data_IF_448776690624
#
_entry.id   IF_448776690624
#
_cell.length_a   1.000
_cell.length_b   1.000
_cell.length_c   1.000
_cell.angle_alpha   90.00
_cell.angle_beta   90.00
_cell.angle_gamma   90.00
#
_symmetry.space_group_name_H-M   'P 1'
#
loop_
_entity.id
_entity.type
_entity.pdbx_description
1 polymer ?
#
# COMPACT_ATOMS: atom_id res chain seq x y z
N UNK A 1 9.86 -28.02 9.21
CA UNK A 1 11.45 -28.46 10.45
C UNK A 1 11.44 -27.61 11.21
N UNK A 2 12.10 -27.72 12.43
CA UNK A 2 12.31 -26.91 13.44
C UNK A 2 13.66 -26.41 13.59
N UNK A 3 13.43 -24.91 14.19
CA UNK A 3 14.27 -24.43 14.17
C UNK A 3 14.39 -23.41 15.62
N UNK A 4 15.43 -23.13 16.22
CA UNK A 4 15.93 -22.90 17.35
C UNK A 4 16.82 -21.42 17.17
N UNK A 5 16.28 -20.26 17.63
CA UNK A 5 17.42 -19.12 17.26
C UNK A 5 18.05 -19.16 18.94
N UNK A 6 19.28 -19.02 18.55
CA UNK A 6 19.95 -19.06 20.29
C UNK A 6 20.23 -17.72 20.47
N UNK A 7 20.67 -16.82 19.82
CA UNK A 7 20.41 -15.28 20.11
C UNK A 7 19.28 -14.83 19.43
N UNK A 8 18.95 -13.50 20.43
CA UNK A 8 18.25 -12.60 19.79
C UNK A 8 18.22 -12.29 18.16
N UNK A 9 17.81 -12.19 17.54
CA UNK A 9 17.86 -11.50 15.99
C UNK A 9 17.43 -10.53 15.64
N UNK A 10 18.18 -9.66 15.27
CA UNK A 10 17.81 -8.29 14.72
C UNK A 10 17.34 -8.09 13.87
N UNK A 11 18.40 -8.69 12.66
CA UNK A 11 18.37 -8.99 11.22
C UNK A 11 19.20 -10.31 10.95
N UNK A 12 18.68 -11.20 10.31
CA UNK A 12 19.42 -12.43 9.57
C UNK A 12 17.92 -13.50 10.15
N UNK A 13 18.31 -14.66 9.55
CA UNK A 13 17.44 -16.19 9.06
C UNK A 13 17.87 -17.21 8.95
N UNK A 14 17.26 -17.97 8.53
CA UNK A 14 17.80 -19.44 7.64
C UNK A 14 16.67 -19.72 6.75
N UNK A 15 16.71 -20.27 5.67
CA UNK A 15 15.90 -21.38 4.84
C UNK A 15 16.06 -22.65 4.76
N UNK A 16 15.19 -23.01 5.06
CA UNK A 16 14.85 -24.66 4.09
C UNK A 16 14.56 -24.34 2.36
N UNK A 17 15.21 -24.50 1.65
CA UNK A 17 15.13 -24.53 0.28
C UNK A 17 14.79 -26.42 -0.48
N UNK A 18 13.95 -26.44 -0.75
CA UNK A 18 13.60 -27.99 -1.79
C UNK A 18 13.78 -27.27 -2.91
N UNK A 19 14.63 -28.17 -3.69
CA UNK A 19 15.60 -27.82 -4.48
C UNK A 19 14.92 -28.97 -5.98
N UNK A 20 14.43 -28.95 -7.25
CA UNK A 20 14.55 -29.92 -7.89
C UNK A 20 15.86 -30.12 -8.88
N UNK A 21 15.82 -30.79 -10.11
CA UNK A 21 16.73 -30.89 -11.02
C UNK A 21 17.61 -32.06 -10.48
N UNK A 22 19.27 -31.55 -11.60
CA UNK A 22 20.49 -31.77 -10.99
C UNK A 22 20.80 -30.78 -10.50
N UNK A 23 21.56 -30.62 -9.09
CA UNK A 23 21.95 -29.86 -8.30
C UNK A 23 23.42 -30.05 -7.98
N UNK A 24 24.26 -29.11 -8.18
CA UNK A 24 25.60 -29.70 -7.47
C UNK A 24 25.64 -28.95 -6.54
N UNK A 25 25.80 -29.93 -5.50
CA UNK A 25 26.38 -29.67 -4.28
C UNK A 25 27.16 -28.92 -3.83
N UNK A 26 28.52 -28.88 -4.69
CA UNK A 26 29.74 -28.24 -4.55
C UNK A 26 29.71 -26.89 -4.54
N UNK A 27 28.64 -26.46 -5.72
CA UNK A 27 27.98 -25.01 -5.98
C UNK A 27 26.90 -24.31 -5.39
N UNK A 28 26.47 -24.85 -4.89
CA UNK A 28 24.88 -24.49 -4.12
C UNK A 28 25.77 -23.18 -3.31
N UNK A 29 24.57 -22.41 -3.66
CA UNK A 29 25.11 -21.21 -3.27
C UNK A 29 23.10 -20.11 -3.48
N UNK A 30 23.38 -18.75 -3.22
CA UNK A 30 22.11 -17.79 -2.66
C UNK A 30 21.43 -18.17 -4.50
N UNK A 31 22.09 -17.77 -5.60
CA UNK A 31 21.87 -18.06 -7.04
C UNK A 31 21.51 -19.53 -7.32
N UNK A 32 21.24 -20.50 -7.05
CA UNK A 32 20.69 -21.87 -6.82
C UNK A 32 19.15 -21.64 -7.20
N UNK A 33 18.95 -22.37 -8.37
CA UNK A 33 17.26 -22.30 -8.82
C UNK A 33 16.82 -23.49 -6.99
N UNK A 34 15.75 -22.96 -6.67
CA UNK A 34 14.93 -23.95 -5.69
C UNK A 34 13.33 -23.99 -5.91
N UNK A 35 12.66 -25.13 -5.73
CA UNK A 35 11.13 -25.00 -6.06
C UNK A 35 10.08 -24.70 -5.03
N UNK A 36 10.50 -24.79 -3.68
CA UNK A 36 10.23 -23.97 -2.53
C UNK A 36 10.89 -23.19 -1.90
N UNK A 37 10.80 -22.50 -0.88
CA UNK A 37 11.44 -21.86 0.49
C UNK A 37 10.51 -21.59 1.06
N UNK A 38 10.41 -22.39 2.58
CA UNK A 38 9.77 -21.64 3.86
C UNK A 38 10.46 -21.55 4.37
N UNK A 39 10.29 -20.26 5.79
CA UNK A 39 11.41 -19.70 6.56
C UNK A 39 10.49 -18.45 7.77
N UNK A 40 10.87 -18.55 8.59
CA UNK A 40 10.74 -17.22 9.49
C UNK A 40 11.76 -16.51 9.41
N UNK A 41 11.45 -15.02 8.46
CA UNK A 41 12.11 -14.01 8.10
C UNK A 41 12.14 -12.81 9.30
N UNK A 42 12.88 -12.79 10.11
CA UNK A 42 13.37 -12.12 11.21
C UNK A 42 14.29 -10.33 10.58
N UNK A 43 13.54 -9.75 10.36
CA UNK A 43 14.30 -8.52 9.57
C UNK A 43 14.08 -7.10 9.95
N UNK A 44 14.89 -6.47 10.66
CA UNK A 44 14.91 -5.43 11.66
C UNK A 44 14.00 -5.24 12.04
N UNK A 45 13.02 -3.67 12.59
CA UNK A 45 11.85 -3.18 13.14
C UNK A 45 10.42 -3.68 12.50
N UNK A 46 10.94 -4.29 10.79
CA UNK A 46 9.25 -4.38 10.14
C UNK A 46 9.21 -5.67 9.68
N UNK A 47 9.85 -6.17 9.27
CA UNK A 47 9.49 -8.36 8.66
C UNK A 47 9.62 -8.74 10.08
N UNK A 48 8.36 -9.20 10.29
CA UNK A 48 8.34 -11.08 11.28
C UNK A 48 7.66 -11.83 11.03
N UNK A 49 7.70 -12.54 9.85
CA UNK A 49 6.52 -13.36 9.17
C UNK A 49 7.29 -14.46 8.57
N UNK A 50 6.40 -15.14 8.54
CA UNK A 50 7.26 -16.39 7.74
C UNK A 50 7.08 -16.18 6.28
N UNK A 51 7.99 -16.50 5.49
CA UNK A 51 8.10 -16.14 4.16
C UNK A 51 7.93 -17.40 3.33
N UNK A 52 7.01 -17.84 2.34
CA UNK A 52 6.85 -19.06 1.55
C UNK A 52 6.91 -18.57 0.43
N UNK A 53 8.25 -19.11 -0.45
CA UNK A 53 7.96 -18.80 -2.00
C UNK A 53 8.18 -19.97 -2.67
N UNK A 54 7.06 -19.97 -3.61
CA UNK A 54 7.13 -21.10 -4.67
C UNK A 54 7.85 -20.39 -5.84
N UNK A 55 8.42 -21.55 -6.44
CA UNK A 55 8.83 -21.14 -7.75
C UNK A 55 8.17 -21.69 -9.40
N UNK A 56 7.68 -21.31 -9.94
CA UNK A 56 7.07 -22.04 -11.50
C UNK A 56 7.77 -20.87 -12.38
N UNK A 57 7.73 -21.77 -13.80
CA UNK A 57 8.36 -21.28 -14.67
C UNK A 57 9.48 -20.48 -14.62
N UNK A 58 9.99 -21.05 -13.82
CA UNK A 58 11.58 -19.78 -13.40
C UNK A 58 11.64 -19.01 -12.87
N UNK A 59 10.46 -18.23 -12.04
CA UNK A 59 9.85 -17.34 -11.23
C UNK A 59 9.17 -17.93 -10.27
N UNK A 60 10.33 -16.57 -9.12
CA UNK A 60 9.72 -16.60 -7.73
C UNK A 60 8.28 -16.04 -7.58
N UNK A 61 8.04 -16.70 -6.68
CA UNK A 61 6.35 -15.63 -6.31
C UNK A 61 6.48 -16.12 -4.74
N UNK A 62 6.30 -14.95 -4.11
CA UNK A 62 5.85 -14.48 -2.57
C UNK A 62 4.61 -15.04 -2.49
N UNK A 63 4.41 -15.32 -1.28
CA UNK A 63 3.17 -15.26 -0.40
C UNK A 63 2.48 -13.48 -0.09
N UNK A 64 1.53 -13.40 -0.25
CA UNK A 64 0.42 -12.37 -0.35
C UNK A 64 0.41 -12.35 0.90
N UNK A 65 0.18 -13.40 1.79
CA UNK A 65 -0.31 -13.37 3.29
C UNK A 65 0.82 -12.62 4.26
N UNK A 66 0.63 -12.07 5.12
CA UNK A 66 1.40 -11.50 5.96
C UNK A 66 1.25 -13.04 7.39
N UNK A 67 1.92 -13.72 7.57
CA UNK A 67 2.04 -15.07 8.99
C UNK A 67 2.67 -14.24 9.54
N UNK A 68 2.57 -13.90 10.76
CA UNK A 68 3.44 -14.04 11.90
C UNK A 68 4.35 -14.42 12.58
N UNK A 69 5.83 -14.83 12.81
CA UNK A 69 6.68 -16.06 12.74
C UNK A 69 6.78 -15.66 14.35
N UNK A 70 7.57 -16.56 15.31
CA UNK A 70 8.32 -16.23 16.17
C UNK A 70 9.05 -16.00 16.02
N UNK A 71 9.74 -14.95 17.73
CA UNK A 71 11.01 -14.00 17.50
C UNK A 71 11.65 -14.51 19.15
N UNK A 72 10.82 -15.05 19.65
CA UNK A 72 11.86 -15.64 20.65
C UNK A 72 13.24 -16.50 20.44
N UNK A 73 13.73 -17.34 21.42
CA UNK A 73 14.88 -17.96 21.44
C UNK A 73 14.52 -19.61 22.23
N UNK A 74 12.96 -19.89 21.64
CA UNK A 74 12.52 -21.05 21.88
C UNK A 74 12.48 -22.08 20.44
N UNK A 75 12.85 -23.16 20.52
CA UNK A 75 12.50 -24.34 19.38
C UNK A 75 10.81 -23.97 18.63
N UNK A 76 10.99 -23.90 17.71
CA UNK A 76 9.60 -23.88 17.15
C UNK A 76 9.54 -24.87 15.94
N UNK A 77 8.76 -25.14 15.35
CA UNK A 77 8.56 -25.97 14.65
C UNK A 77 6.87 -25.38 13.28
N UNK A 78 8.14 -25.70 12.57
CA UNK A 78 7.63 -24.80 11.10
C UNK A 78 6.78 -25.95 9.77
N UNK A 79 5.43 -25.59 9.33
CA UNK A 79 4.90 -26.68 8.76
C UNK A 79 4.18 -25.68 7.80
N UNK A 80 4.85 -26.13 6.12
CA UNK A 80 3.99 -25.69 5.43
C UNK A 80 3.67 -27.01 4.66
N UNK A 81 2.48 -27.37 4.10
CA UNK A 81 1.69 -28.47 3.91
C UNK A 81 0.65 -27.76 2.44
N UNK A 82 1.39 -28.09 1.32
CA UNK A 82 0.37 -27.61 0.17
C UNK A 82 -0.26 -29.80 -0.49
N UNK A 83 -1.75 -29.17 -0.58
CA UNK A 83 -2.54 -30.23 -1.28
C UNK A 83 -2.73 -30.20 -2.51
N UNK A 84 -3.17 -31.68 -3.06
CA UNK A 84 -3.30 -31.73 -4.66
C UNK A 84 -4.48 -30.55 -5.08
N UNK A 85 -5.47 -30.16 -4.28
CA UNK A 85 -6.34 -29.55 -4.08
C UNK A 85 -6.24 -28.03 -4.60
N UNK A 86 -4.84 -27.97 -4.88
CA UNK A 86 -3.94 -26.45 -4.96
C UNK A 86 -4.41 -25.43 -3.45
N UNK A 87 -4.75 -26.30 -2.55
CA UNK A 87 -5.03 -25.59 -1.09
C UNK A 87 -3.47 -26.07 -0.39
N UNK A 88 -3.41 -25.22 0.58
CA UNK A 88 -1.95 -24.58 1.63
C UNK A 88 -2.42 -24.70 3.09
N UNK A 89 -2.03 -25.25 4.55
CA UNK A 89 -1.96 -24.50 5.28
C UNK A 89 -0.35 -24.12 5.80
N UNK A 90 0.03 -23.42 6.51
CA UNK A 90 1.15 -22.97 7.78
C UNK A 90 0.93 -22.62 8.65
N UNK A 91 1.54 -24.23 9.58
CA UNK A 91 1.42 -24.04 11.12
C UNK A 91 2.96 -23.93 11.30
N UNK A 92 2.60 -23.05 12.48
CA UNK A 92 3.50 -23.07 13.41
C UNK A 92 3.38 -23.76 15.06
N UNK A 93 4.02 -24.45 15.41
CA UNK A 93 3.86 -25.55 16.16
C UNK A 93 2.71 -26.34 16.90
N UNK A 94 2.35 -26.46 15.19
CA UNK A 94 1.58 -27.61 15.08
C UNK A 94 -0.16 -26.63 15.28
N UNK A 95 0.13 -25.60 15.43
CA UNK A 95 -1.08 -24.49 15.37
C UNK A 95 -1.31 -24.04 14.26
N UNK A 96 -2.53 -23.82 13.32
CA UNK A 96 -3.01 -23.48 12.15
C UNK A 96 -2.35 -21.99 12.16
N UNK A 97 -1.82 -21.55 11.70
CA UNK A 97 -1.58 -19.95 11.30
C UNK A 97 -2.58 -19.23 10.17
N UNK A 98 -2.52 -19.92 8.80
CA UNK A 98 -3.37 -19.13 7.83
C UNK A 98 -3.17 -20.92 7.07
N UNK A 99 -4.92 -20.68 6.24
CA UNK A 99 -4.87 -21.14 5.48
C UNK A 99 -5.48 -20.64 3.92
N UNK A 100 -5.58 -21.54 2.42
CA UNK A 100 -5.68 -20.74 1.46
C UNK A 100 -5.75 -21.45 0.06
N UNK A 101 -5.91 -20.73 -0.59
CA UNK A 101 -5.46 -21.18 -2.22
C UNK A 101 -4.67 -20.22 -2.58
N UNK A 102 -3.94 -21.78 -3.20
CA UNK A 102 -2.43 -21.03 -3.75
C UNK A 102 -2.49 -19.91 -5.06
N UNK A 103 -3.80 -20.43 -5.49
CA UNK A 103 -4.63 -19.37 -6.90
C UNK A 103 -4.84 -17.77 -6.00
N UNK A 104 -5.29 -17.66 -4.83
CA UNK A 104 -5.43 -16.32 -4.28
C UNK A 104 -3.87 -15.41 -3.88
N UNK A 105 -3.49 -16.67 -3.14
CA UNK A 105 -2.27 -16.10 -2.37
C UNK A 105 -1.04 -16.57 -2.81
N UNK A 106 -0.60 -16.40 -4.26
CA UNK A 106 0.29 -15.87 -4.95
C UNK A 106 -0.25 -15.80 -6.22
N UNK A 107 0.73 -14.71 -6.77
CA UNK A 107 0.92 -14.42 -8.05
C UNK A 107 1.33 -15.23 -9.03
N UNK A 108 0.91 -16.64 -9.38
CA UNK A 108 1.69 -17.60 -10.29
C UNK A 108 0.88 -17.81 -11.64
N UNK A 109 -0.35 -17.58 -11.46
CA UNK A 109 -1.05 -17.13 -12.30
C UNK A 109 -1.88 -16.10 -12.77
N UNK A 110 -1.89 -15.12 -13.79
CA UNK A 110 -2.52 -13.81 -14.46
C UNK A 110 -4.01 -14.02 -13.44
N UNK A 111 -4.87 -12.91 -13.04
CA UNK A 111 -5.74 -12.89 -12.60
C UNK A 111 -7.11 -13.28 -13.52
N UNK A 112 -7.96 -14.20 -12.92
CA UNK A 112 -9.22 -14.28 -13.95
C UNK A 112 -9.93 -13.81 -14.76
N UNK A 113 -10.09 -12.43 -13.87
CA UNK A 113 -10.64 -11.01 -13.92
C UNK A 113 -9.96 -10.13 -13.82
N UNK A 114 -9.77 -9.32 -15.50
CA UNK A 114 -9.33 -7.93 -15.45
C UNK A 114 -10.49 -6.56 -15.44
N UNK A 115 -10.03 -5.51 -15.00
CA UNK A 115 -10.76 -3.99 -15.59
C UNK A 115 -11.34 -4.21 -17.34
N UNK A 116 -12.13 -3.97 -17.69
CA UNK A 116 -11.97 -4.24 -19.18
C UNK A 116 -11.05 -2.77 -19.57
N UNK A 117 -10.07 -3.31 -20.40
CA UNK A 117 -9.03 -2.23 -21.06
C UNK A 117 -9.95 -1.02 -21.96
N UNK A 118 -10.98 -1.44 -23.08
CA UNK A 118 -11.66 -1.05 -23.77
C UNK A 118 -12.71 -0.14 -23.15
N UNK A 119 -12.98 0.01 -22.13
CA UNK A 119 -14.40 0.39 -21.04
C UNK A 119 -14.02 1.88 -20.69
N UNK A 120 -14.66 2.96 -21.45
CA UNK A 120 -14.21 4.55 -20.97
C UNK A 120 -15.61 4.83 -20.19
N UNK A 121 -15.32 5.56 -18.92
CA UNK A 121 -16.22 6.43 -18.28
C UNK A 121 -16.93 7.02 -19.45
N UNK A 122 -18.52 7.06 -19.17
CA UNK A 122 -19.69 7.71 -19.76
C UNK A 122 -19.61 8.99 -19.77
N UNK A 123 -19.21 10.04 -20.66
CA UNK A 123 -19.71 11.03 -20.25
C UNK A 123 -20.64 12.21 -19.49
N UNK A 124 -21.61 11.31 -19.16
CA UNK A 124 -22.56 11.72 -18.48
C UNK A 124 -22.98 10.88 -17.09
N UNK A 125 -21.48 10.60 -16.47
CA UNK A 125 -20.86 9.87 -15.63
C UNK A 125 -20.51 10.92 -15.03
N UNK A 126 -21.14 11.52 -13.59
CA UNK A 126 -21.04 12.55 -12.44
C UNK A 126 -20.60 11.81 -11.32
N UNK A 127 -18.92 11.65 -11.65
CA UNK A 127 -17.90 11.68 -10.14
C UNK A 127 -17.45 12.33 -9.04
N UNK A 128 -18.40 13.90 -9.57
CA UNK A 128 -18.03 14.78 -8.08
C UNK A 128 -18.71 14.96 -7.26
N UNK A 129 -18.44 14.14 -6.27
CA UNK A 129 -19.57 14.41 -4.92
C UNK A 129 -19.88 15.63 -4.32
N UNK A 130 -19.40 16.80 -4.77
CA UNK A 130 -19.59 17.98 -4.39
C UNK A 130 -19.42 19.04 -5.54
N UNK A 131 -20.64 19.84 -5.93
CA UNK A 131 -20.86 20.69 -6.55
C UNK A 131 -21.00 22.00 -5.95
N UNK A 132 -20.43 23.25 -6.33
CA UNK A 132 -20.45 24.88 -6.23
C UNK A 132 -22.37 24.94 -6.29
N UNK A 133 -22.48 25.58 -5.13
CA UNK A 133 -24.29 25.50 -4.56
C UNK A 133 -24.23 26.75 -5.96
N UNK A 134 -25.77 26.63 -6.85
CA UNK A 134 -25.86 27.35 -7.66
C UNK A 134 -26.47 28.86 -6.88
N UNK A 135 -27.17 28.59 -5.55
CA UNK A 135 -27.75 29.32 -5.24
C UNK A 135 -27.30 30.50 -3.93
N UNK A 136 -25.86 30.35 -3.97
CA UNK A 136 -24.82 30.88 -2.57
C UNK A 136 -23.64 31.78 -4.15
N UNK A 137 -24.62 33.00 -3.97
CA UNK A 137 -24.02 33.86 -5.04
C UNK A 137 -22.95 35.32 -4.36
N UNK A 138 -22.08 35.48 -4.93
CA UNK A 138 -20.90 36.18 -4.79
C UNK A 138 -21.80 37.84 -3.67
N UNK A 139 -21.65 38.14 -2.46
CA UNK A 139 -22.14 39.93 -2.35
C UNK A 139 -21.97 40.32 -3.02
N UNK A 140 -22.23 41.64 -3.38
CA UNK A 140 -22.24 43.21 -4.35
C UNK A 140 -21.27 43.46 -3.26
N UNK A 141 -20.65 44.34 -3.97
CA UNK A 141 -19.18 45.11 -3.15
C UNK A 141 -18.40 44.04 -2.51
N UNK A 142 -18.30 42.75 -2.49
CA UNK A 142 -17.38 42.15 -1.67
C UNK A 142 -16.08 42.43 -1.81
N UNK A 143 -15.79 42.35 -3.43
CA UNK A 143 -14.08 42.47 -3.59
C UNK A 143 -13.91 43.99 -3.16
N UNK A 144 -14.32 44.85 -3.10
CA UNK A 144 -14.68 46.21 -2.65
C UNK A 144 -13.46 46.73 -0.80
N UNK A 145 -14.18 45.54 -0.19
CA UNK A 145 -13.44 44.95 1.04
C UNK A 145 -12.36 45.39 1.24
N UNK A 146 -11.82 46.60 1.66
CA UNK A 146 -9.90 46.23 1.79
C UNK A 146 -9.30 45.48 3.00
N UNK A 147 -8.42 44.72 2.26
CA UNK A 147 -7.56 44.01 3.73
C UNK A 147 -6.91 44.56 4.62
N UNK A 148 -6.73 45.73 4.64
CA UNK A 148 -6.03 47.13 5.77
C UNK A 148 -6.79 48.17 5.71
N UNK A 149 -7.25 48.78 7.05
CA UNK A 149 -8.13 50.07 7.20
C UNK A 149 -7.17 50.45 7.85
N UNK A 150 -7.62 52.17 7.65
CA UNK A 150 -6.22 53.00 8.65
C UNK A 150 -6.87 52.99 9.70
N UNK A 151 -5.75 52.75 10.99
CA UNK A 151 -6.30 52.29 12.63
C UNK A 151 -6.65 53.67 12.94
N UNK A 152 -8.43 54.03 13.13
CA UNK A 152 -9.22 54.68 13.72
C UNK A 152 -8.86 55.18 15.30
N UNK A 153 -7.48 54.48 15.66
CA UNK A 153 -7.03 54.77 17.41
C UNK A 153 -6.15 55.74 17.00
N UNK A 154 -5.06 55.43 16.32
CA UNK A 154 -3.94 56.43 15.44
C UNK A 154 -4.10 57.70 15.68
N UNK A 155 -3.29 58.29 16.31
CA UNK A 155 -3.44 59.76 16.91
C UNK A 155 -1.97 60.02 15.92
N UNK A 156 -1.93 61.54 15.48
CA UNK A 156 -0.77 62.13 14.81
C UNK A 156 0.21 62.76 16.27
N UNK A 157 1.03 62.28 16.25
CA UNK A 157 1.89 62.69 16.93
C UNK A 157 2.24 63.72 17.38
N UNK A 158 2.65 64.63 18.59
CA UNK A 158 2.36 65.88 19.10
C UNK A 158 3.88 66.63 18.22
N UNK A 159 4.86 65.92 18.48
CA UNK A 159 5.92 66.09 17.53
C UNK A 159 6.06 65.92 15.66
N UNK A 160 5.06 65.48 15.42
CA UNK A 160 5.35 65.47 13.67
C UNK A 160 4.97 66.93 12.91
N UNK A 161 5.77 66.92 12.14
CA UNK A 161 5.80 68.49 11.47
C UNK A 161 5.49 67.93 10.21
N UNK A 162 4.28 68.41 9.33
CA UNK A 162 4.03 67.94 8.17
C UNK A 162 4.88 68.57 7.04
N UNK A 163 5.86 69.92 7.31
CA UNK A 163 6.48 70.66 6.24
C UNK A 163 7.75 69.57 6.20
N UNK A 164 8.50 68.59 7.63
CA UNK A 164 9.51 68.08 7.42
C UNK A 164 9.03 66.50 7.73
N UNK A 165 8.04 65.91 8.00
CA UNK A 165 8.17 64.30 7.92
C UNK A 165 7.02 64.79 6.82
N UNK A 166 6.47 65.74 6.52
CA UNK A 166 5.33 65.00 4.96
C UNK A 166 3.76 64.76 5.82
N UNK A 167 3.04 64.51 5.00
CA UNK A 167 1.33 65.06 5.28
C UNK A 167 1.49 63.64 6.35
N UNK A 168 0.44 63.51 7.48
CA UNK A 168 1.00 62.20 8.45
C UNK A 168 -0.53 61.47 7.82
N UNK A 169 -0.35 59.65 7.96
CA UNK A 169 -1.54 58.81 7.60
C UNK A 169 -1.13 58.12 8.68
N UNK A 170 -2.26 57.42 8.60
CA UNK A 170 -2.26 56.86 9.77
C UNK A 170 -2.09 55.18 9.83
N UNK A 171 -1.31 54.45 10.81
CA UNK A 171 -1.00 53.54 9.97
C UNK A 171 -2.24 52.84 9.96
N UNK A 172 -2.04 51.32 8.94
CA UNK A 172 -2.59 50.55 8.77
C UNK A 172 -3.01 49.10 10.18
N UNK A 173 -4.30 49.04 10.18
CA UNK A 173 -4.42 47.40 10.57
C UNK A 173 -5.54 46.67 9.97
N UNK A 174 -5.52 45.38 9.88
CA UNK A 174 -5.92 44.27 9.50
C UNK A 174 -8.01 44.68 9.90
N UNK A 175 -8.54 44.44 8.51
CA UNK A 175 -9.95 45.22 9.00
C UNK A 175 -10.72 43.66 8.93
N UNK A 176 -11.48 43.95 10.11
CA UNK A 176 -12.09 42.85 10.49
C UNK A 176 -13.26 42.50 9.60
N UNK A 177 -13.81 43.37 8.68
CA UNK A 177 -14.72 42.79 7.83
C UNK A 177 -13.91 41.85 6.60
N UNK A 178 -13.48 42.20 6.29
CA UNK A 178 -12.18 41.36 5.44
C UNK A 178 -11.98 40.01 5.80
N UNK A 179 -12.72 38.86 5.17
CA UNK A 179 -13.29 37.64 5.45
C UNK A 179 -12.42 36.52 4.49
N UNK A 180 -11.71 37.38 3.55
CA UNK A 180 -10.54 36.85 2.45
C UNK A 180 -11.25 36.43 1.22
N UNK A 181 -10.54 35.92 -0.14
CA UNK A 181 -11.16 35.80 -1.20
C UNK A 181 -12.05 34.90 -0.84
N UNK A 182 -13.49 35.54 -1.84
CA UNK A 182 -15.05 34.86 -1.58
C UNK A 182 -14.89 33.72 -2.49
N UNK A 183 -15.66 32.51 -1.54
CA UNK A 183 -15.65 31.18 -2.35
C UNK A 183 -16.98 30.35 -1.84
N UNK A 184 -17.21 30.26 -3.04
CA UNK A 184 -18.48 29.60 -3.30
C UNK A 184 -18.90 28.60 -2.52
N UNK A 185 -19.69 28.26 -1.47
CA UNK A 185 -20.33 27.23 -0.87
C UNK A 185 -20.31 25.89 -1.84
N UNK A 186 -20.38 24.69 -1.80
CA UNK A 186 -20.31 23.85 -2.28
C UNK A 186 -21.07 23.06 -1.45
N UNK A 187 -22.37 22.28 -2.37
CA UNK A 187 -23.12 21.46 -1.87
C UNK A 187 -23.05 19.90 -2.69
N UNK A 188 -23.82 18.93 -1.83
CA UNK A 188 -23.68 17.55 -2.45
C UNK A 188 -24.24 17.54 -4.17
N UNK A 189 -23.93 16.60 -4.64
CA UNK A 189 -24.18 16.75 -6.04
C UNK A 189 -25.00 15.51 -5.83
N UNK A 190 -26.70 16.04 -6.54
CA UNK A 190 -27.78 14.98 -6.61
C UNK A 190 -27.85 14.35 -7.65
N UNK A 191 -26.57 14.37 -8.69
CA UNK A 191 -26.35 13.65 -10.06
C UNK A 191 -24.69 12.43 -9.40
N UNK A 192 -24.70 12.59 -8.35
CA UNK A 192 -23.49 11.77 -7.89
C UNK A 192 -23.23 10.07 -7.87
N UNK A 193 -22.96 9.74 -8.70
CA UNK A 193 -23.21 8.28 -9.23
C UNK A 193 -21.79 7.07 -8.23
N UNK A 194 -20.90 8.19 -7.77
CA UNK A 194 -19.65 7.74 -7.34
C UNK A 194 -18.55 7.60 -8.30
N UNK A 195 -17.44 7.22 -7.80
CA UNK A 195 -16.13 7.24 -8.54
C UNK A 195 -16.64 6.05 -9.69
N UNK A 196 -16.03 6.31 -10.98
CA UNK A 196 -16.49 5.48 -11.79
C UNK A 196 -15.29 4.56 -11.93
N UNK A 197 -15.84 3.35 -12.02
CA UNK A 197 -14.99 1.84 -12.06
C UNK A 197 -15.02 0.88 -13.36
N UNK A 198 -14.00 0.67 -13.79
CA UNK A 198 -14.37 0.06 -16.01
C UNK A 198 -14.95 -1.16 -14.66
N UNK A 199 -16.32 -2.06 -15.90
CA UNK A 199 -16.35 -3.90 -15.58
C UNK A 199 -14.89 -4.24 -15.79
N UNK A 200 -15.42 -5.57 -14.75
CA UNK A 200 -14.38 -6.51 -14.66
C UNK A 200 -14.99 -7.72 -15.88
N UNK A 201 -14.68 -8.14 -16.81
CA UNK A 201 -14.07 -8.97 -18.19
C UNK A 201 -13.42 -10.06 -17.66
N UNK A 202 -13.45 -11.56 -18.31
CA UNK A 202 -12.91 -12.42 -17.86
C UNK A 202 -11.39 -12.13 -18.75
N UNK A 203 -10.25 -12.23 -17.91
CA UNK A 203 -9.23 -12.21 -18.19
C UNK A 203 -8.36 -13.30 -20.06
N UNK A 204 -8.35 -12.72 -21.21
CA UNK A 204 -7.58 -13.74 -22.36
C UNK A 204 -6.52 -14.20 -22.06
N UNK A 205 -5.41 -13.07 -21.17
CA UNK A 205 -4.21 -14.27 -20.43
C UNK A 205 -4.46 -15.10 -19.51
N UNK A 206 -5.74 -15.81 -18.94
CA UNK A 206 -5.65 -16.35 -18.39
C UNK A 206 -5.71 -17.46 -18.64
N UNK A 207 -4.86 -18.64 -18.12
CA UNK A 207 -4.81 -19.81 -18.57
C UNK A 207 -4.57 -21.10 -17.29
N UNK A 208 -6.25 -21.55 -17.07
CA UNK A 208 -5.73 -22.29 -15.94
C UNK A 208 -4.64 -23.11 -15.77
N UNK A 209 -4.25 -23.55 -14.63
CA UNK A 209 -3.21 -24.49 -14.21
C UNK A 209 -3.99 -25.71 -13.33
N UNK A 210 -4.16 -26.53 -13.79
CA UNK A 210 -4.84 -27.38 -12.32
C UNK A 210 -3.63 -28.10 -11.51
N UNK A 211 -2.47 -28.19 -12.08
CA UNK A 211 -0.99 -29.02 -11.57
C UNK A 211 -0.48 -27.69 -10.89
N UNK A 212 -1.26 -26.53 -10.46
CA UNK A 212 -0.46 -25.09 -9.77
C UNK A 212 0.11 -26.00 -8.27
N UNK A 213 -0.36 -27.04 -7.99
CA UNK A 213 0.51 -27.21 -6.51
C UNK A 213 1.68 -28.42 -6.97
N UNK A 214 2.04 -28.93 -8.05
CA UNK A 214 2.97 -30.36 -8.42
C UNK A 214 4.27 -29.09 -8.71
N UNK A 215 4.90 -29.61 -7.88
CA UNK A 215 6.14 -29.17 -8.45
C UNK A 215 7.72 -31.02 -8.71
N UNK A 216 8.36 -30.25 -9.54
CA UNK A 216 9.24 -31.32 -10.63
C UNK A 216 9.53 -31.81 -9.06
N UNK A 217 10.46 -33.16 -9.68
CA UNK A 217 11.30 -34.11 -8.80
C UNK A 217 11.64 -33.32 -7.57
N UNK A 218 11.33 -32.63 -6.42
CA UNK A 218 12.21 -32.69 -5.05
C UNK A 218 13.16 -33.62 -5.08
N UNK A 219 14.34 -33.28 -5.18
CA UNK A 219 15.80 -34.03 -4.35
C UNK A 219 16.50 -33.99 -3.53
N UNK A 220 16.88 -32.67 -3.07
CA UNK A 220 17.67 -31.98 -2.38
C UNK A 220 16.83 -30.88 -1.25
N UNK A 221 17.60 -31.19 -0.38
CA UNK A 221 17.16 -30.04 0.80
C UNK A 221 18.57 -28.70 0.90
N UNK A 222 18.02 -27.79 0.63
CA UNK A 222 19.36 -26.75 1.11
C UNK A 222 19.15 -26.02 2.14
N UNK A 223 19.91 -25.69 3.27
CA UNK A 223 19.97 -24.93 4.04
C UNK A 223 20.80 -23.98 3.99
N UNK A 224 20.27 -22.31 4.08
CA UNK A 224 21.06 -20.89 3.74
C UNK A 224 20.95 -19.94 4.97
N UNK A 225 21.87 -19.38 5.52
CA UNK A 225 21.71 -18.75 6.48
C UNK A 225 22.92 -17.45 6.19
N UNK A 226 21.68 -15.97 7.00
CA UNK A 226 22.26 -14.85 6.57
C UNK A 226 22.46 -14.28 7.28
#
# INVERSE_FOLDING_TARGET
FSVKHEQKLDCGGGYVKLLGGDVDQKTLGGDTSYSIISRPDISRYSTKKVHTILTKDGKNHLIKKDVPCQTDQLTHVYTFIIRPDATYSILIDNEEKHTGSIYEHWDILPPKKIKDPEAKKPEDWDDKEYIPDPEDKKPEGYDDIPKEIPDPDAKKPEDWDDEEDGEWTAPTIPNPEYKGPWKQKKIKNPNYQGKWKAPMIDNPDFKDDPYIYAFDSLKYIGIELW
#
